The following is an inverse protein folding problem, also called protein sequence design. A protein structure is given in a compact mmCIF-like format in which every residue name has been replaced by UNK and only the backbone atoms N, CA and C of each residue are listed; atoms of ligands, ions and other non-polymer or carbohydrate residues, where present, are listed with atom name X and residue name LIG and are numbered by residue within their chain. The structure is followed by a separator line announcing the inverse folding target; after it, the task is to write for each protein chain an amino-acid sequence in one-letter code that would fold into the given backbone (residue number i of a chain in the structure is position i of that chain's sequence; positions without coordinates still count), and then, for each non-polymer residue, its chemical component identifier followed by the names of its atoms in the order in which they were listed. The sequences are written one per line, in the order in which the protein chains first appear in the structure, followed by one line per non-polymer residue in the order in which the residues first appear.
data_IF_707191068133
#
_entry.id   IF_707191068133
#
_cell.length_a   1.000
_cell.length_b   1.000
_cell.length_c   1.000
_cell.angle_alpha   90.00
_cell.angle_beta   90.00
_cell.angle_gamma   90.00
#
_symmetry.space_group_name_H-M   'P 1'
#
loop_
_entity.id
_entity.type
_entity.pdbx_description
1 polymer ?
#
# COMPACT_ATOMS: atom_id res chain seq x y z
N UNK A 1 -23.25 -33.48 4.74
CA UNK A 1 -23.97 -32.76 5.94
C UNK A 1 -22.40 -31.95 6.58
N UNK A 2 -21.62 -32.93 6.98
CA UNK A 2 -20.29 -32.34 7.49
C UNK A 2 -19.40 -31.74 6.80
N UNK A 3 -19.35 -31.80 5.06
CA UNK A 3 -18.15 -31.40 4.36
C UNK A 3 -18.57 -30.01 4.08
N UNK A 4 -19.78 -29.43 4.21
CA UNK A 4 -20.75 -28.22 3.77
C UNK A 4 -20.08 -27.16 5.26
N UNK A 5 -19.98 -28.15 6.16
CA UNK A 5 -20.02 -26.67 7.56
C UNK A 5 -18.70 -26.71 7.65
N UNK A 6 -17.43 -27.89 7.81
CA UNK A 6 -16.29 -27.31 7.30
C UNK A 6 -15.98 -26.25 6.57
N UNK A 7 -16.61 -26.63 5.27
CA UNK A 7 -15.98 -25.98 3.96
C UNK A 7 -16.39 -23.83 4.51
N UNK A 8 -17.58 -23.87 4.83
CA UNK A 8 -18.42 -22.53 5.32
C UNK A 8 -17.33 -22.31 6.35
N UNK A 9 -17.20 -22.64 7.48
CA UNK A 9 -16.14 -22.73 8.49
C UNK A 9 -14.81 -22.24 8.54
N UNK A 10 -13.96 -23.14 7.30
CA UNK A 10 -13.13 -21.91 6.88
C UNK A 10 -12.93 -21.28 5.65
N UNK A 11 -14.16 -21.14 5.11
CA UNK A 11 -14.37 -19.68 4.43
C UNK A 11 -14.17 -18.47 5.70
N UNK A 12 -14.87 -18.74 6.31
CA UNK A 12 -15.01 -17.46 7.36
C UNK A 12 -13.94 -17.43 8.40
N UNK A 13 -13.26 -18.33 8.69
CA UNK A 13 -11.52 -17.91 9.45
C UNK A 13 -10.92 -17.31 8.40
N UNK A 14 -10.85 -18.16 6.63
CA UNK A 14 -9.69 -17.06 5.96
C UNK A 14 -10.37 -15.52 6.28
N UNK A 15 -11.79 -15.09 6.10
CA UNK A 15 -11.92 -13.69 6.06
C UNK A 15 -11.57 -13.11 7.10
N UNK A 16 -11.89 -13.65 8.26
CA UNK A 16 -11.30 -13.44 9.82
C UNK A 16 -10.15 -12.73 9.54
N UNK A 17 -9.15 -13.93 9.41
CA UNK A 17 -7.65 -13.56 9.16
C UNK A 17 -7.20 -12.39 8.07
N UNK A 18 -8.09 -12.52 6.91
CA UNK A 18 -7.97 -11.38 5.71
C UNK A 18 -7.81 -10.14 6.38
N UNK A 19 -8.98 -10.01 7.31
CA UNK A 19 -9.65 -8.66 7.89
C UNK A 19 -8.64 -8.41 9.49
N UNK A 20 -7.63 -9.33 9.78
CA UNK A 20 -6.80 -9.03 10.67
C UNK A 20 -5.31 -8.76 10.34
N UNK A 21 -4.98 -8.98 8.73
CA UNK A 21 -3.92 -8.36 8.39
C UNK A 21 -4.06 -7.69 7.22
N UNK A 22 -5.12 -6.64 7.49
CA UNK A 22 -4.69 -5.11 7.25
C UNK A 22 -3.98 -4.02 7.96
N UNK A 23 -3.15 -3.55 7.96
CA UNK A 23 -2.56 -2.17 8.45
C UNK A 23 -3.31 -1.67 8.72
N UNK A 24 -3.27 -0.51 9.93
CA UNK A 24 -4.22 0.26 10.72
C UNK A 24 -4.05 1.55 9.22
N UNK A 25 -3.34 2.14 8.52
CA UNK A 25 -3.14 2.91 7.67
C UNK A 25 -4.28 2.78 6.43
N UNK A 26 -4.55 1.40 6.37
CA UNK A 26 -5.28 1.15 4.96
C UNK A 26 -6.71 0.66 5.28
N UNK A 27 -7.01 0.69 6.94
CA UNK A 27 -8.35 0.39 7.32
C UNK A 27 -9.91 0.97 6.27
N UNK A 28 -9.32 2.52 6.76
CA UNK A 28 -10.19 3.28 5.61
C UNK A 28 -10.60 3.33 4.28
N UNK A 29 -9.03 2.82 3.24
CA UNK A 29 -9.19 2.43 2.42
C UNK A 29 -9.70 1.14 1.86
N UNK A 30 -9.24 0.11 2.34
CA UNK A 30 -9.95 -0.96 2.12
C UNK A 30 -11.47 -1.42 2.80
N UNK A 31 -12.03 -0.54 3.53
CA UNK A 31 -13.43 -0.53 4.09
C UNK A 31 -14.42 -0.51 3.32
N UNK A 32 -14.38 0.47 2.31
CA UNK A 32 -15.74 -0.55 0.84
C UNK A 32 -15.45 -1.64 0.80
N UNK A 33 -14.30 -2.09 0.32
CA UNK A 33 -13.84 -3.34 -0.15
C UNK A 33 -14.16 -4.76 0.58
N UNK A 34 -14.13 -4.70 2.14
CA UNK A 34 -14.64 -5.48 2.90
C UNK A 34 -16.35 -5.03 3.02
N UNK A 35 -16.54 -4.43 3.09
CA UNK A 35 -17.95 -3.98 3.11
C UNK A 35 -18.56 -5.01 1.78
N UNK A 36 -18.07 -4.94 0.85
CA UNK A 36 -18.27 -5.15 -0.48
C UNK A 36 -19.07 -7.29 -0.36
N UNK A 37 -17.10 -7.30 0.44
CA UNK A 37 -17.04 -8.87 0.79
C UNK A 37 -17.97 -9.22 1.74
N UNK A 38 -18.09 -8.69 2.43
CA UNK A 38 -19.28 -8.78 3.92
C UNK A 38 -20.88 -8.93 3.53
N UNK A 39 -21.34 -8.23 2.64
CA UNK A 39 -22.35 -7.73 1.80
C UNK A 39 -22.88 -9.11 1.07
N UNK A 40 -22.10 -9.54 0.32
CA UNK A 40 -22.11 -10.94 -0.52
C UNK A 40 -22.33 -11.63 -0.29
N UNK A 41 -21.40 -11.92 1.41
CA UNK A 41 -21.63 -13.56 2.49
C UNK A 41 -23.06 -13.33 2.77
N UNK A 42 -23.34 -11.73 3.26
CA UNK A 42 -24.77 -12.01 4.14
C UNK A 42 -25.96 -12.82 3.79
N UNK A 43 -26.29 -12.80 1.98
CA UNK A 43 -27.38 -13.81 1.70
C UNK A 43 -27.53 -15.02 1.76
N UNK A 44 -25.93 -15.25 1.52
CA UNK A 44 -25.50 -16.62 1.73
C UNK A 44 -25.67 -17.25 3.40
N UNK A 45 -25.54 -16.58 4.42
CA UNK A 45 -25.55 -16.99 5.58
C UNK A 45 -27.31 -16.67 6.32
N UNK A 46 -27.95 -16.32 5.81
CA UNK A 46 -29.39 -15.78 5.93
C UNK A 46 -30.75 -16.03 5.14
N UNK A 47 -30.34 -16.13 3.83
CA UNK A 47 -31.55 -16.89 3.27
C UNK A 47 -31.87 -17.91 2.69
N UNK A 48 -31.26 -18.33 1.07
CA UNK A 48 -31.70 -19.13 0.42
C UNK A 48 -30.36 -20.15 0.15
N UNK A 49 -29.65 -20.53 0.71
CA UNK A 49 -28.90 -21.81 -0.33
C UNK A 49 -28.47 -22.86 0.93
N UNK A 50 -29.94 -23.41 1.63
CA UNK A 50 -29.72 -24.73 1.92
C UNK A 50 -29.16 -26.07 1.32
N UNK A 51 -29.52 -26.11 0.11
CA UNK A 51 -29.50 -27.28 -0.43
C UNK A 51 -28.14 -28.10 -1.13
N UNK A 52 -27.56 -29.22 -0.99
CA UNK A 52 -26.17 -29.24 -0.68
C UNK A 52 -25.61 -28.45 -1.97
N UNK A 53 -26.04 -28.95 -3.26
CA UNK A 53 -25.36 -27.96 -4.53
C UNK A 53 -25.44 -26.65 -4.78
N UNK A 54 -26.04 -25.90 -3.95
CA UNK A 54 -26.07 -24.46 -3.90
C UNK A 54 -24.94 -24.05 -2.61
N UNK A 55 -24.62 -25.17 -1.64
CA UNK A 55 -23.90 -24.40 -0.96
C UNK A 55 -22.55 -24.24 -1.34
N UNK A 56 -21.94 -25.50 -2.20
CA UNK A 56 -20.71 -25.51 -2.86
C UNK A 56 -20.48 -24.07 -3.87
N UNK A 57 -21.16 -24.00 -4.69
CA UNK A 57 -21.22 -22.78 -5.83
C UNK A 57 -20.79 -21.74 -4.77
N UNK A 58 -21.75 -21.11 -3.89
CA UNK A 58 -21.58 -20.43 -2.63
C UNK A 58 -20.59 -20.28 -2.24
N UNK A 59 -19.41 -21.10 -1.58
CA UNK A 59 -18.69 -21.51 -1.26
C UNK A 59 -17.49 -21.00 -2.09
N UNK A 60 -17.46 -21.49 -3.24
CA UNK A 60 -16.38 -21.16 -4.38
C UNK A 60 -16.60 -19.68 -4.88
N UNK A 61 -17.97 -18.80 -4.76
CA UNK A 61 -17.50 -17.63 -5.40
C UNK A 61 -17.51 -16.77 -3.81
N UNK A 62 -18.05 -16.84 -2.90
CA UNK A 62 -17.45 -16.23 -1.71
C UNK A 62 -16.07 -15.94 -1.48
N UNK A 63 -15.72 -17.90 -1.56
CA UNK A 63 -13.80 -17.87 -1.21
C UNK A 63 -12.72 -17.12 -2.44
N UNK A 64 -13.76 -17.11 -3.84
CA UNK A 64 -12.93 -15.93 -4.97
C UNK A 64 -13.05 -14.55 -4.70
N UNK A 65 -13.80 -14.07 -3.71
CA UNK A 65 -13.94 -12.99 -3.15
C UNK A 65 -13.19 -12.51 -2.28
N UNK A 66 -12.89 -13.29 -1.30
CA UNK A 66 -12.24 -13.33 -0.01
C UNK A 66 -10.62 -13.42 -0.62
N UNK A 67 -10.32 -14.22 -1.18
CA UNK A 67 -9.03 -14.15 -1.97
C UNK A 67 -9.02 -13.00 -2.95
N UNK A 68 -9.70 -12.60 -3.23
CA UNK A 68 -9.17 -11.04 -4.34
C UNK A 68 -9.17 -10.27 -3.10
N UNK A 69 -10.08 -10.01 -1.93
CA UNK A 69 -10.04 -8.91 -0.59
C UNK A 69 -8.15 -9.27 -0.44
N UNK A 70 -7.58 -10.59 -0.29
CA UNK A 70 -6.30 -10.93 -0.07
C UNK A 70 -5.12 -10.64 -0.61
N UNK A 71 -5.54 -10.52 -2.47
CA UNK A 71 -4.69 -9.97 -3.03
C UNK A 71 -4.27 -8.45 -2.99
N UNK A 72 -5.60 -8.01 -2.60
CA UNK A 72 -5.42 -6.58 -2.53
C UNK A 72 -4.84 -5.87 -1.52
N UNK A 73 -5.32 -6.69 -0.02
CA UNK A 73 -4.16 -6.19 1.11
C UNK A 73 -2.89 -6.56 0.90
N UNK A 74 -2.26 -7.37 0.49
CA UNK A 74 -0.76 -7.70 0.21
C UNK A 74 -0.28 -6.61 -1.07
N UNK A 75 -1.28 -6.76 -2.29
CA UNK A 75 -0.45 -5.58 -3.02
C UNK A 75 -0.43 -3.77 -1.90
N UNK A 76 -1.19 -3.93 -1.35
CA UNK A 76 -0.86 -2.17 -0.80
C UNK A 76 0.03 -2.31 0.66
N UNK A 77 0.35 -3.50 1.31
CA UNK A 77 0.92 -4.19 1.67
C UNK A 77 2.53 -3.46 1.53
N UNK A 78 3.13 -3.92 0.02
CA UNK A 78 4.08 -4.09 -0.66
C UNK A 78 4.22 -2.58 -0.95
N UNK A 79 3.29 -2.11 -1.64
CA UNK A 79 3.44 -1.01 -1.88
C UNK A 79 3.27 0.13 -1.09
N UNK A 80 2.90 0.63 0.31
CA UNK A 80 3.34 0.86 1.35
C UNK A 80 5.35 0.60 1.72
N UNK A 81 5.52 -0.57 1.72
CA UNK A 81 6.73 -0.55 1.84
C UNK A 81 7.49 -0.66 0.80
N UNK A 82 7.50 -0.58 -0.26
CA UNK A 82 7.92 0.04 -1.39
C UNK A 82 8.05 1.66 -1.29
N UNK A 83 7.29 2.32 -0.97
CA UNK A 83 7.32 3.76 -0.70
C UNK A 83 8.18 4.26 0.51
N UNK A 84 7.57 3.40 1.92
CA UNK A 84 9.07 3.56 2.87
C UNK A 84 10.89 3.22 2.12
N UNK A 85 11.29 2.03 1.75
CA UNK A 85 12.54 1.48 1.28
C UNK A 85 12.86 2.56 -0.30
N UNK A 86 12.10 3.19 -1.13
CA UNK A 86 12.00 4.57 -2.03
C UNK A 86 12.20 5.55 -0.65
N UNK A 87 11.96 5.97 0.27
CA UNK A 87 12.12 7.30 0.78
C UNK A 87 13.43 6.81 1.55
N UNK A 88 14.28 6.03 2.41
CA UNK A 88 14.83 5.67 2.99
C UNK A 88 16.05 5.37 2.03
N UNK A 89 15.95 5.38 0.87
CA UNK A 89 16.86 5.18 -0.63
C UNK A 89 17.09 6.70 -0.53
N UNK A 90 16.24 7.47 -0.83
CA UNK A 90 16.51 9.00 -1.27
C UNK A 90 17.04 9.53 0.30
N UNK A 91 16.85 8.96 1.41
CA UNK A 91 17.20 10.00 2.69
C UNK A 91 18.44 9.31 2.88
N UNK A 92 19.09 8.13 2.36
CA UNK A 92 20.15 7.36 1.94
C UNK A 92 21.17 8.06 1.21
N UNK A 93 20.52 8.22 0.02
CA UNK A 93 21.32 9.18 -0.66
C UNK A 93 21.39 10.41 -0.75
N UNK A 94 20.71 10.97 -0.07
CA UNK A 94 20.62 12.63 0.44
C UNK A 94 21.39 12.42 1.63
N UNK A 95 22.60 11.60 2.31
CA UNK A 95 23.50 11.18 2.85
C UNK A 95 24.54 12.53 2.47
N UNK A 96 24.24 13.64 3.62
CA UNK A 96 24.65 15.47 3.04
C UNK A 96 26.08 15.26 3.11
N UNK A 97 27.04 14.36 3.53
CA UNK A 97 28.18 14.14 3.73
C UNK A 97 29.36 12.89 2.89
N UNK A 98 29.77 13.48 2.16
CA UNK A 98 30.71 12.97 1.33
C UNK A 98 32.03 13.01 1.77
N UNK A 99 32.47 13.13 3.18
CA UNK A 99 34.28 13.63 3.80
C UNK A 99 34.77 12.90 3.09
N UNK A 100 35.80 12.69 2.25
CA UNK A 100 36.45 12.01 2.12
C UNK A 100 37.83 11.49 3.01
N UNK A 101 37.57 10.53 3.26
CA UNK A 101 37.85 9.49 4.40
C UNK A 101 39.65 9.91 4.32
N UNK A 102 40.58 10.47 3.50
CA UNK A 102 41.99 10.49 3.28
C UNK A 102 42.27 12.36 3.36
N UNK A 103 41.80 12.93 3.71
CA UNK A 103 41.88 14.90 3.81
C UNK A 103 40.82 15.71 4.43
N UNK A 104 41.49 16.31 6.02
CA UNK A 104 40.97 17.44 6.64
C UNK A 104 39.91 18.35 5.51
N UNK A 105 38.76 18.07 5.62
CA UNK A 105 38.03 19.27 5.38
C UNK A 105 37.74 20.55 5.63
N UNK A 106 38.65 21.72 5.54
CA UNK A 106 38.54 22.74 5.56
C UNK A 106 37.22 23.77 5.81
N UNK A 107 36.67 24.77 7.02
CA UNK A 107 35.59 25.42 7.04
C UNK A 107 34.73 25.64 5.72
N UNK A 108 35.88 26.44 4.69
CA UNK A 108 35.79 26.98 3.87
C UNK A 108 35.47 26.00 2.43
N UNK A 109 35.41 25.04 2.70
CA UNK A 109 35.83 24.03 1.58
C UNK A 109 34.04 23.27 1.65
N UNK A 110 33.73 23.59 2.70
CA UNK A 110 32.32 22.82 3.45
C UNK A 110 31.18 24.32 2.77
N UNK A 111 31.78 25.51 3.37
CA UNK A 111 30.76 26.18 2.67
C UNK A 111 31.00 26.79 0.87
N UNK A 112 31.76 26.61 0.31
CA UNK A 112 31.87 26.12 -0.96
C UNK A 112 30.98 25.10 -1.89
N UNK A 113 31.17 24.01 -1.29
CA UNK A 113 30.46 22.84 -1.33
C UNK A 113 28.90 23.07 -1.36
N UNK A 114 28.40 23.51 -0.75
CA UNK A 114 27.08 23.91 0.09
C UNK A 114 26.77 24.82 -0.64
N UNK A 115 27.31 26.23 -0.97
CA UNK A 115 26.67 27.19 -1.75
C UNK A 115 26.42 26.62 -3.40
N UNK A 116 27.61 26.00 -3.86
CA UNK A 116 27.66 25.26 -5.10
C UNK A 116 26.26 24.62 -4.83
N UNK A 117 25.76 23.82 -4.36
CA UNK A 117 24.25 22.87 -4.58
C UNK A 117 23.33 23.14 -4.14
N UNK A 118 23.41 24.74 -3.30
CA UNK A 118 22.12 25.57 -3.10
C UNK A 118 21.59 25.79 -4.07
N UNK A 119 23.01 26.43 -5.25
CA UNK A 119 22.33 27.61 -6.51
C UNK A 119 22.20 26.33 -7.54
N UNK A 120 22.15 24.67 -7.43
CA UNK A 120 21.80 24.46 -8.65
C UNK A 120 20.45 23.64 -8.15
N UNK A 121 20.44 23.69 -6.39
CA UNK A 121 18.62 22.88 -6.43
C UNK A 121 17.76 23.66 -6.72
N UNK A 122 18.15 25.48 -6.55
CA UNK A 122 17.53 26.86 -6.39
C UNK A 122 17.17 26.92 -7.88
N UNK A 123 18.02 26.53 -8.74
CA UNK A 123 17.95 26.46 -10.39
C UNK A 123 16.37 25.45 -10.67
N UNK A 124 17.08 24.67 -10.15
CA UNK A 124 16.14 23.11 -10.31
C UNK A 124 14.40 23.39 -9.91
N UNK A 125 14.46 24.11 -8.66
CA UNK A 125 12.88 24.80 -8.43
C UNK A 125 12.59 26.00 -9.05
N UNK A 126 13.73 26.51 -9.26
CA UNK A 126 12.88 27.98 -10.14
C UNK A 126 12.24 27.34 -11.47
N UNK A 127 13.07 26.34 -12.28
CA UNK A 127 12.41 25.58 -13.82
C UNK A 127 10.78 25.38 -13.41
N UNK A 128 10.85 24.48 -12.14
CA UNK A 128 9.85 23.51 -11.99
C UNK A 128 8.34 24.51 -11.21
N UNK A 129 8.57 25.86 -10.94
CA UNK A 129 7.88 27.10 -10.35
C UNK A 129 7.60 27.54 -11.24
N UNK A 130 7.91 27.92 -12.84
CA UNK A 130 7.65 28.28 -13.80
C UNK A 130 7.18 27.57 -15.19
N UNK A 131 7.06 26.45 -14.81
CA UNK A 131 6.61 25.11 -15.02
C UNK A 131 5.13 25.12 -14.79
N UNK A 132 4.73 25.23 -13.38
CA UNK A 132 3.95 25.41 -12.62
C UNK A 132 2.79 26.85 -13.07
N UNK A 133 3.68 27.56 -12.93
CA UNK A 133 3.18 28.99 -13.65
C UNK A 133 2.22 28.98 -14.50
N UNK A 134 2.85 28.44 -15.84
CA UNK A 134 2.54 27.85 -17.16
C UNK A 134 1.03 27.49 -17.11
N UNK A 135 1.78 25.88 -16.58
CA UNK A 135 0.05 25.36 -17.04
C UNK A 135 -1.09 25.62 -16.06
N UNK A 136 -1.14 26.99 -15.24
CA UNK A 136 -2.30 27.70 -14.70
C UNK A 136 -2.38 28.52 -15.19
N UNK A 137 -2.31 29.15 -16.15
CA UNK A 137 -2.69 30.55 -17.25
C UNK A 137 -2.72 29.75 -18.61
N UNK A 138 -2.49 28.59 -18.64
CA UNK A 138 -3.43 27.36 -19.80
C UNK A 138 -5.00 27.08 -19.48
#
# INVERSE_FOLDING_TARGET
HKGNFLAITDLLSRFEAVQGAIPPTARELLGPAVQSVRRRMWPGLRTHTWTSLRIQHWVADAGAEVERLRGLVQRLADLVDLRVQRNLGLVAKTVLVDLPKDRGFTLDQFVQAQQARVRTEGRALASKNAEVEAAVAD
#
